data_IF_171790817371
#
_entry.id   IF_171790817371
#
_cell.length_a   1.000
_cell.length_b   1.000
_cell.length_c   1.000
_cell.angle_alpha   90.00
_cell.angle_beta   90.00
_cell.angle_gamma   90.00
#
_symmetry.space_group_name_H-M   'P 1'
#
loop_
_entity.id
_entity.type
_entity.pdbx_description
1 polymer ?
#
# COMPACT_ATOMS: atom_id res chain seq x y z
N UNK A 1 -5.73 13.21 4.65
CA UNK A 1 -5.12 12.01 5.48
C UNK A 1 -5.24 10.63 4.62
N UNK A 2 -4.61 9.30 5.39
CA UNK A 2 -4.34 8.00 4.52
C UNK A 2 -5.37 7.32 5.35
N UNK A 3 -5.41 6.47 4.92
CA UNK A 3 -6.35 5.50 5.76
C UNK A 3 -5.78 3.71 5.52
N UNK A 4 -5.36 2.83 6.17
CA UNK A 4 -5.34 1.49 6.00
C UNK A 4 -6.36 0.96 6.60
N UNK A 5 -7.25 -0.21 5.86
CA UNK A 5 -8.18 -1.18 6.06
C UNK A 5 -7.78 -2.80 6.22
N UNK A 6 -7.76 -3.00 7.45
CA UNK A 6 -7.24 -4.61 7.50
C UNK A 6 -8.37 -5.66 8.01
N UNK A 7 -8.96 -6.18 7.08
CA UNK A 7 -9.77 -7.27 7.20
C UNK A 7 -9.29 -8.40 8.00
N UNK A 8 -9.89 -8.48 9.23
CA UNK A 8 -9.62 -9.95 10.53
C UNK A 8 -10.65 -10.56 10.88
N UNK A 9 -11.13 -11.63 10.08
CA UNK A 9 -12.16 -12.50 10.80
C UNK A 9 -12.24 -12.62 12.35
N UNK A 10 -13.38 -12.45 12.67
CA UNK A 10 -13.67 -12.93 14.59
C UNK A 10 -13.70 -11.82 15.10
N UNK A 11 -12.77 -10.46 14.97
CA UNK A 11 -11.88 -9.50 15.59
C UNK A 11 -12.87 -8.67 15.51
N UNK A 12 -13.11 -8.27 16.82
CA UNK A 12 -14.09 -6.92 16.94
C UNK A 12 -13.77 -5.82 16.01
N UNK A 13 -14.18 -5.15 15.19
CA UNK A 13 -13.82 -4.05 14.48
C UNK A 13 -13.59 -2.17 15.66
N UNK A 14 -12.49 -1.91 14.89
CA UNK A 14 -11.75 -1.15 15.76
C UNK A 14 -11.45 0.21 14.57
N UNK A 15 -11.19 1.76 14.92
CA UNK A 15 -10.44 2.64 14.56
C UNK A 15 -9.87 3.81 15.47
N UNK A 16 -8.64 2.95 15.04
CA UNK A 16 -7.28 4.30 16.00
C UNK A 16 -6.77 4.62 14.39
N UNK A 17 -6.12 5.97 15.41
CA UNK A 17 -4.84 6.38 14.50
C UNK A 17 -3.75 5.75 15.19
N UNK A 18 -3.04 5.59 14.14
CA UNK A 18 -1.67 5.46 14.33
C UNK A 18 -0.71 6.12 13.67
N UNK A 19 0.72 5.80 14.00
CA UNK A 19 1.89 6.78 13.22
C UNK A 19 2.68 5.65 13.14
N UNK A 20 2.74 5.36 11.42
CA UNK A 20 3.77 4.48 10.89
C UNK A 20 4.58 5.47 10.24
N UNK A 21 6.13 4.61 10.38
CA UNK A 21 7.54 5.71 9.89
C UNK A 21 7.64 7.53 9.64
N UNK A 22 6.75 7.55 11.07
CA UNK A 22 6.58 9.36 10.83
C UNK A 22 5.06 10.18 9.92
N UNK A 23 4.58 9.10 9.58
CA UNK A 23 3.18 9.56 9.20
C UNK A 23 2.11 8.79 10.39
N UNK A 24 1.42 10.11 10.17
CA UNK A 24 -0.18 9.53 10.82
C UNK A 24 -0.97 9.18 10.18
N UNK A 25 -1.82 8.04 10.41
CA UNK A 25 -2.59 7.42 9.74
C UNK A 25 -4.03 7.08 10.34
N UNK A 26 -4.93 6.50 9.61
CA UNK A 26 -6.47 5.70 10.50
C UNK A 26 -6.28 4.44 9.79
N UNK A 27 -6.89 3.39 11.03
CA UNK A 27 -6.54 2.33 10.75
C UNK A 27 -7.90 1.82 11.41
N UNK A 28 -8.76 1.12 10.62
CA UNK A 28 -9.91 0.17 10.44
C UNK A 28 -9.48 -1.27 10.36
N UNK A 29 -9.27 -1.72 11.50
CA UNK A 29 -9.04 -3.27 11.32
C UNK A 29 -10.34 -4.15 12.39
N UNK A 30 -10.78 -5.19 11.92
CA UNK A 30 -11.00 -6.08 12.32
C UNK A 30 -12.42 -6.97 11.41
N UNK A 31 -13.47 -7.49 11.71
CA UNK A 31 -14.26 -8.57 10.75
C UNK A 31 -15.71 -7.57 10.50
N UNK A 32 -15.69 -7.06 9.18
CA UNK A 32 -16.46 -5.82 9.01
C UNK A 32 -17.26 -6.93 7.88
N UNK A 33 -17.11 -8.04 7.64
CA UNK A 33 -18.32 -8.71 7.19
C UNK A 33 -19.33 -9.73 8.13
N UNK A 34 -18.90 -9.56 9.50
CA UNK A 34 -19.68 -10.64 9.76
C UNK A 34 -21.21 -9.72 10.28
N UNK A 35 -21.68 -10.83 10.67
CA UNK A 35 -22.88 -10.25 11.15
C UNK A 35 -24.33 -10.43 10.60
N UNK A 36 -25.20 -10.04 10.86
CA UNK A 36 -26.62 -10.35 10.32
C UNK A 36 -26.86 -9.31 8.89
N UNK A 37 -25.85 -7.96 8.94
CA UNK A 37 -26.15 -7.02 7.97
C UNK A 37 -24.68 -6.60 7.38
N UNK A 38 -23.96 -7.10 6.82
CA UNK A 38 -22.71 -7.25 6.28
C UNK A 38 -22.42 -5.83 5.60
N UNK A 39 -22.92 -5.59 4.81
CA UNK A 39 -23.22 -4.28 4.19
C UNK A 39 -23.51 -3.00 4.30
N UNK A 40 -24.40 -3.00 5.36
CA UNK A 40 -24.63 -1.81 6.42
C UNK A 40 -23.44 -1.56 7.52
N UNK A 41 -23.10 -2.84 7.54
CA UNK A 41 -21.80 -2.43 9.04
C UNK A 41 -20.30 -2.25 8.36
N UNK A 42 -20.08 -2.65 6.86
CA UNK A 42 -19.31 -2.10 5.99
C UNK A 42 -19.39 -0.75 5.46
N UNK A 43 -20.77 -0.33 5.16
CA UNK A 43 -21.27 1.20 5.10
C UNK A 43 -20.68 2.42 6.39
N UNK A 44 -21.03 1.54 7.23
CA UNK A 44 -21.07 2.45 8.27
C UNK A 44 -19.62 2.46 8.83
N UNK A 45 -18.74 1.70 8.91
CA UNK A 45 -17.19 2.01 9.39
C UNK A 45 -16.60 2.81 7.97
N UNK A 46 -17.17 2.45 7.10
CA UNK A 46 -16.45 3.10 5.69
C UNK A 46 -16.81 4.67 5.86
N UNK A 47 -18.04 5.20 6.39
CA UNK A 47 -17.99 6.25 6.49
C UNK A 47 -17.57 6.76 7.78
N UNK A 48 -17.36 5.93 8.74
CA UNK A 48 -16.49 6.29 10.39
C UNK A 48 -15.27 6.94 9.78
N UNK A 49 -14.65 6.07 8.79
CA UNK A 49 -13.50 6.59 8.40
C UNK A 49 -12.95 7.45 7.29
N UNK A 50 -14.00 8.06 6.66
CA UNK A 50 -14.65 8.93 5.60
C UNK A 50 -14.70 10.09 6.72
N UNK A 51 -15.38 10.05 7.54
CA UNK A 51 -15.47 11.47 8.78
C UNK A 51 -14.84 11.67 9.71
N UNK A 52 -13.20 11.05 9.54
CA UNK A 52 -11.83 10.98 10.18
C UNK A 52 -11.39 12.19 9.35
N UNK A 53 -11.97 12.72 8.03
CA UNK A 53 -10.79 13.12 7.08
C UNK A 53 -10.19 12.33 5.78
N UNK A 54 -9.99 10.78 5.94
CA UNK A 54 -9.50 9.84 5.10
C UNK A 54 -10.66 9.84 3.69
N UNK A 55 -9.75 10.23 2.84
CA UNK A 55 -10.16 10.19 1.47
C UNK A 55 -9.81 9.40 0.36
N UNK A 56 -8.27 8.25 0.92
CA UNK A 56 -7.40 7.85 0.09
C UNK A 56 -6.69 6.40 1.30
N UNK A 57 -7.28 5.25 1.20
CA UNK A 57 -6.88 4.24 1.72
C UNK A 57 -6.06 3.16 0.85
N UNK A 58 -5.26 2.52 1.95
CA UNK A 58 -5.02 1.17 1.56
C UNK A 58 -6.31 0.08 2.22
N UNK A 59 -6.56 -0.76 0.66
CA UNK A 59 -8.06 -1.57 0.74
C UNK A 59 -7.35 -2.98 0.72
N UNK A 60 -8.65 -3.91 1.11
CA UNK A 60 -8.09 -5.11 0.92
C UNK A 60 -8.11 -5.20 -0.82
N UNK A 61 -7.26 -6.16 -0.90
CA UNK A 61 -7.44 -6.37 -2.51
C UNK A 61 -8.46 -6.96 -3.22
N UNK A 62 -8.69 -6.38 -4.51
CA UNK A 62 -10.25 -7.37 -5.10
C UNK A 62 -11.27 -6.56 -4.33
N UNK A 63 -11.11 -6.00 -3.39
CA UNK A 63 -12.31 -5.35 -2.89
C UNK A 63 -12.88 -3.95 -2.82
N UNK A 64 -11.94 -3.02 -3.41
CA UNK A 64 -11.65 -1.41 -2.85
C UNK A 64 -12.92 -0.85 -3.44
N UNK A 65 -14.00 -1.48 -4.30
CA UNK A 65 -15.29 -0.92 -5.23
C UNK A 65 -16.23 -1.00 -3.74
N UNK A 66 -15.84 -1.99 -2.79
CA UNK A 66 -16.92 -2.11 -1.63
C UNK A 66 -17.04 -1.09 -0.50
N UNK A 67 -15.49 -0.27 -0.42
CA UNK A 67 -15.57 0.96 0.48
C UNK A 67 -15.67 2.14 -0.40
N UNK A 68 -16.66 2.67 -1.32
CA UNK A 68 -16.82 3.84 -1.64
C UNK A 68 -17.37 5.22 -0.41
N UNK A 69 -16.57 5.99 -0.31
CA UNK A 69 -16.27 6.89 -1.62
C UNK A 69 -14.94 6.66 -1.31
N UNK A 70 -14.06 5.73 -0.04
CA UNK A 70 -12.80 5.86 -0.03
C UNK A 70 -12.09 5.67 -1.50
N UNK A 71 -10.93 6.42 -2.00
CA UNK A 71 -10.18 5.32 -3.31
C UNK A 71 -8.87 5.04 -2.71
N UNK A 72 -8.76 3.73 -3.78
CA UNK A 72 -7.83 3.02 -3.39
C UNK A 72 -5.98 3.82 -3.48
N UNK A 73 -5.23 3.08 -1.96
CA UNK A 73 -4.02 3.75 -2.55
C UNK A 73 -3.14 2.64 -3.21
N UNK A 74 -2.74 2.96 -4.30
CA UNK A 74 -2.13 1.62 -4.87
C UNK A 74 -0.72 1.43 -4.46
N UNK A 75 -1.22 -0.07 -3.98
CA UNK A 75 0.27 -0.91 -2.55
C UNK A 75 1.65 -0.59 -3.49
N UNK A 76 1.74 -0.52 -4.85
CA UNK A 76 3.05 -0.27 -5.12
C UNK A 76 3.36 1.62 -5.43
N UNK A 77 2.42 2.02 -5.09
CA UNK A 77 2.74 3.65 -4.70
C UNK A 77 3.72 3.59 -3.72
N UNK A 78 3.00 3.23 -2.84
CA UNK A 78 3.56 2.80 -1.19
C UNK A 78 5.08 2.37 -0.58
N UNK A 79 4.56 1.04 -1.60
CA UNK A 79 5.94 0.42 -1.73
C UNK A 79 7.01 1.18 -2.07
N UNK A 80 7.09 1.67 -3.32
CA UNK A 80 8.10 2.78 -4.05
C UNK A 80 8.45 4.25 -2.93
N UNK A 81 7.02 4.55 -2.28
CA UNK A 81 7.54 5.65 -1.32
C UNK A 81 8.44 5.15 -0.29
N UNK A 82 8.30 3.82 -0.06
CA UNK A 82 9.13 3.24 1.59
C UNK A 82 10.21 2.55 1.07
N UNK A 83 10.82 2.44 -0.55
CA UNK A 83 11.44 1.86 -0.71
C UNK A 83 13.21 2.20 -0.36
N UNK A 84 13.44 3.39 -0.08
CA UNK A 84 14.74 3.88 0.51
C UNK A 84 14.65 3.81 2.01
N UNK A 85 13.33 3.36 3.01
CA UNK A 85 13.98 2.94 4.28
C UNK A 85 13.52 1.52 4.20
N UNK A 86 13.41 0.83 3.64
CA UNK A 86 13.24 -0.90 3.53
C UNK A 86 14.44 -1.06 3.32
N UNK A 87 15.20 -0.60 2.17
CA UNK A 87 16.40 -0.82 2.32
C UNK A 87 17.86 -0.47 3.20
N UNK A 88 17.47 0.47 3.75
CA UNK A 88 17.95 0.83 4.90
C UNK A 88 18.16 -0.13 5.84
N UNK A 89 16.59 -0.47 6.53
CA UNK A 89 16.40 -1.40 7.34
C UNK A 89 16.84 -2.78 7.02
N UNK A 90 16.88 -3.75 5.86
CA UNK A 90 17.43 -4.43 5.47
C UNK A 90 18.96 -4.91 4.99
N UNK A 91 19.74 -3.19 5.37
CA UNK A 91 21.36 -3.21 4.92
C UNK A 91 21.55 -4.38 4.07
N UNK A 92 21.39 -4.28 2.79
CA UNK A 92 21.95 -5.28 1.75
C UNK A 92 23.24 -5.28 1.47
N UNK A 93 23.90 -6.48 1.91
CA UNK A 93 25.69 -6.30 1.10
C UNK A 93 25.43 -6.66 -0.05
N UNK A 94 26.51 -6.03 -0.80
CA UNK A 94 26.64 -6.04 -2.01
C UNK A 94 26.43 -4.80 -2.57
N UNK A 95 27.18 -4.52 -4.05
CA UNK A 95 26.63 -3.40 -4.75
C UNK A 95 26.55 -3.61 -6.15
N UNK A 96 25.89 -4.74 -5.80
CA UNK A 96 25.28 -4.74 -7.41
C UNK A 96 23.24 -4.95 -7.23
N UNK A 97 22.81 -4.33 -7.54
CA UNK A 97 20.97 -4.55 -7.75
C UNK A 97 20.55 -4.93 -9.16
N UNK A 98 19.43 -6.08 -8.39
CA UNK A 98 18.82 -6.08 -10.25
C UNK A 98 17.38 -6.18 -9.82
N UNK A 99 16.74 -5.27 -10.69
CA UNK A 99 15.49 -4.97 -10.69
C UNK A 99 15.28 -5.41 -11.64
N UNK A 100 13.34 -6.77 -11.15
CA UNK A 100 13.26 -6.95 -12.10
C UNK A 100 11.61 -6.51 -12.44
N UNK A 101 11.02 -6.21 -13.77
CA UNK A 101 9.94 -5.55 -13.86
C UNK A 101 9.26 -6.17 -15.08
N UNK A 102 7.98 -5.97 -15.28
CA UNK A 102 6.83 -6.64 -16.10
C UNK A 102 6.43 -5.32 -16.87
N UNK A 103 6.66 -4.41 -16.74
CA UNK A 103 6.88 -3.32 -17.67
C UNK A 103 7.97 -1.78 -17.28
N UNK A 104 8.66 -1.25 -18.19
CA UNK A 104 9.70 -0.03 -17.69
C UNK A 104 8.05 1.22 -17.94
N UNK A 105 7.68 1.32 -17.11
CA UNK A 105 6.92 2.49 -16.96
C UNK A 105 7.46 3.56 -15.43
N UNK A 106 6.61 4.61 -15.54
CA UNK A 106 7.57 5.21 -14.61
C UNK A 106 7.55 4.80 -12.85
N UNK A 107 6.89 3.67 -12.66
CA UNK A 107 7.26 3.26 -10.94
C UNK A 107 8.70 2.45 -11.22
N UNK A 108 9.18 1.44 -12.19
CA UNK A 108 10.00 0.96 -12.63
C UNK A 108 11.13 2.38 -12.72
N UNK A 109 11.19 3.21 -13.49
CA UNK A 109 11.91 4.46 -13.67
C UNK A 109 12.23 4.86 -12.29
N UNK A 110 11.26 4.97 -11.07
CA UNK A 110 11.12 5.20 -9.64
C UNK A 110 12.03 4.47 -8.93
N UNK A 111 12.42 2.87 -9.24
CA UNK A 111 12.44 2.26 -8.45
C UNK A 111 14.15 2.30 -8.54
N UNK A 112 14.45 2.31 -9.90
CA UNK A 112 15.69 2.47 -11.00
C UNK A 112 16.62 3.23 -9.90
N UNK A 113 15.98 4.40 -10.26
CA UNK A 113 16.66 5.55 -9.70
C UNK A 113 16.73 5.46 -8.12
N UNK A 114 15.82 5.34 -7.42
CA UNK A 114 16.25 4.73 -5.39
C UNK A 114 17.09 3.35 -5.51
N UNK A 115 17.29 2.62 -6.28
CA UNK A 115 18.74 1.53 -6.46
C UNK A 115 19.59 2.03 -6.92
N UNK A 116 19.85 2.80 -8.04
CA UNK A 116 21.15 3.74 -8.69
C UNK A 116 21.70 4.77 -7.23
N UNK A 117 21.26 5.42 -6.73
CA UNK A 117 21.42 5.78 -5.50
C UNK A 117 22.28 5.24 -4.67
N UNK A 118 22.23 3.93 -4.79
CA UNK A 118 22.65 3.31 -3.39
C UNK A 118 23.27 2.07 -3.58
N UNK A 119 23.42 1.56 -4.77
CA UNK A 119 24.44 0.61 -5.49
C UNK A 119 25.15 1.11 -6.71
N UNK A 120 26.09 0.37 -6.52
CA UNK A 120 26.86 1.16 -7.84
C UNK A 120 26.75 0.53 -9.04
N UNK A 121 26.23 -0.69 -9.27
CA UNK A 121 25.75 -1.26 -10.45
C UNK A 121 24.24 -2.07 -10.44
N UNK A 122 22.79 -1.43 -11.09
CA UNK A 122 22.29 -1.52 -11.48
C UNK A 122 21.55 -2.38 -12.54
N UNK A 123 21.14 -3.89 -12.97
CA UNK A 123 20.76 -4.51 -13.61
C UNK A 123 18.90 -4.09 -13.87
N UNK A 124 18.78 -4.20 -14.95
CA UNK A 124 17.43 -4.08 -15.36
C UNK A 124 16.75 -5.00 -16.25
N UNK A 125 15.71 -6.25 -15.99
CA UNK A 125 15.20 -6.76 -16.32
C UNK A 125 14.00 -6.66 -16.65
N UNK A 126 13.35 -6.57 -17.92
CA UNK A 126 12.04 -6.19 -18.39
C UNK A 126 11.36 -7.38 -18.73
N UNK A 127 10.11 -7.53 -19.10
CA UNK A 127 9.41 -8.46 -19.31
C UNK A 127 9.34 -8.49 -20.59
N UNK A 128 8.88 -10.03 -21.44
CA UNK A 128 9.13 -10.13 -23.00
C UNK A 128 7.48 -9.77 -23.16
N UNK A 129 7.46 -8.65 -24.34
CA UNK A 129 6.67 -8.34 -24.98
C UNK A 129 6.89 -6.18 -25.06
N UNK A 130 7.69 -6.05 -24.13
CA UNK A 130 8.53 -4.14 -24.41
C UNK A 130 9.62 -4.10 -24.53
N UNK A 131 10.11 -5.27 -25.61
CA UNK A 131 11.58 -4.30 -26.22
C UNK A 131 10.49 -3.63 -27.28
N UNK A 132 10.30 -2.44 -27.28
CA UNK A 132 10.48 -1.80 -28.76
C UNK A 132 11.39 -0.63 -28.67
#
# INVERSE_FOLDING_TARGET
MLGYVHLLPETRPALERRTVAGTALWVLEGDLDGGLLPSRRLRRWTRRLAECGVSHAALPPGREGDFAPLRPVLPDGLRLALLPQLLDALAPAGDTALLLADRADSRTLCAARVLAERFRHLRLSVGPGQEA
#
